data_IF_990137018085
#
_entry.id   IF_990137018085
#
_cell.length_a   1.000
_cell.length_b   1.000
_cell.length_c   1.000
_cell.angle_alpha   90.00
_cell.angle_beta   90.00
_cell.angle_gamma   90.00
#
_symmetry.space_group_name_H-M   'P 1'
#
loop_
_entity.id
_entity.type
_entity.pdbx_description
1 polymer ?
#
# COMPACT_ATOMS: atom_id res chain seq x y z
N UNK A 1 -28.65 5.82 34.26
CA UNK A 1 -28.07 4.12 34.21
C UNK A 1 -28.92 3.29 33.54
N UNK A 2 -28.44 2.95 32.65
CA UNK A 2 -28.50 2.43 31.20
C UNK A 2 -28.96 0.69 32.26
N UNK A 3 -30.49 0.72 32.06
CA UNK A 3 -30.81 -0.53 32.71
C UNK A 3 -30.06 -2.09 31.65
N UNK A 4 -29.24 -3.01 33.59
CA UNK A 4 -28.51 -4.12 32.97
C UNK A 4 -29.60 -5.34 32.07
N UNK A 5 -30.84 -4.59 31.45
CA UNK A 5 -31.22 -5.96 30.42
C UNK A 5 -31.75 -5.26 29.34
N UNK A 6 -31.67 -4.37 28.67
CA UNK A 6 -31.75 -3.95 26.85
C UNK A 6 -31.68 -5.32 26.52
N UNK A 7 -32.26 -5.66 25.78
CA UNK A 7 -32.37 -6.32 24.92
C UNK A 7 -31.85 -5.60 23.66
N UNK A 8 -30.67 -6.64 22.90
CA UNK A 8 -29.73 -6.23 21.79
C UNK A 8 -30.51 -6.24 20.51
N UNK A 9 -31.03 -5.22 19.76
CA UNK A 9 -31.42 -4.64 18.62
C UNK A 9 -31.39 -5.47 17.84
N UNK A 10 -31.83 -5.70 16.09
CA UNK A 10 -31.69 -6.09 15.41
C UNK A 10 -30.84 -5.09 14.41
N UNK A 11 -31.48 -3.65 14.97
CA UNK A 11 -30.49 -2.40 14.40
C UNK A 11 -28.94 -2.63 14.89
N UNK A 12 -28.76 -2.72 16.07
CA UNK A 12 -27.74 -2.69 16.83
C UNK A 12 -26.68 -3.77 15.89
N UNK A 13 -27.09 -4.74 15.93
CA UNK A 13 -26.40 -5.89 15.24
C UNK A 13 -26.30 -5.39 13.78
N UNK A 14 -27.11 -5.11 12.65
CA UNK A 14 -27.18 -4.54 11.59
C UNK A 14 -26.32 -3.59 11.10
N UNK A 15 -25.95 -2.06 12.21
CA UNK A 15 -24.97 -1.22 12.36
C UNK A 15 -23.70 -1.97 12.51
N UNK A 16 -23.36 -2.88 13.35
CA UNK A 16 -21.93 -3.68 13.09
C UNK A 16 -21.62 -4.45 11.94
N UNK A 17 -22.43 -5.23 11.73
CA UNK A 17 -22.62 -6.09 9.80
C UNK A 17 -22.52 -5.14 9.46
N UNK A 18 -22.93 -3.95 9.09
CA UNK A 18 -22.32 -3.21 8.07
C UNK A 18 -21.25 -2.49 7.42
N UNK A 19 -20.50 -2.16 8.65
CA UNK A 19 -19.31 -1.51 9.18
C UNK A 19 -18.78 -2.87 8.74
N UNK A 20 -18.35 -3.76 8.92
CA UNK A 20 -17.69 -4.76 8.71
C UNK A 20 -17.92 -5.27 7.18
N UNK A 21 -18.74 -5.33 6.72
CA UNK A 21 -19.03 -5.48 5.22
C UNK A 21 -18.56 -4.60 4.12
N UNK A 22 -19.34 -3.63 4.85
CA UNK A 22 -18.05 -2.34 4.34
C UNK A 22 -16.45 -2.17 4.18
N UNK A 23 -15.64 -3.07 5.36
CA UNK A 23 -14.40 -2.83 5.31
C UNK A 23 -14.15 -4.73 4.67
N UNK A 24 -14.72 -5.92 4.63
CA UNK A 24 -14.29 -6.84 4.56
C UNK A 24 -14.66 -7.49 3.54
N UNK A 25 -15.60 -6.79 2.49
CA UNK A 25 -16.50 -6.57 1.63
C UNK A 25 -16.10 -5.78 0.21
N UNK A 26 -17.11 -5.66 -0.39
CA UNK A 26 -16.56 -4.87 -1.38
C UNK A 26 -16.80 -3.31 -1.48
N UNK A 27 -17.20 -3.26 -0.41
CA UNK A 27 -17.38 -1.67 0.20
C UNK A 27 -17.91 -0.80 -1.15
N UNK A 28 -17.22 0.52 -0.68
CA UNK A 28 -17.42 1.64 -1.55
C UNK A 28 -16.41 2.75 -1.22
N UNK A 29 -16.02 3.67 -2.58
CA UNK A 29 -15.13 4.65 -2.61
C UNK A 29 -13.93 4.12 -2.06
N UNK A 30 -13.46 4.32 -0.74
CA UNK A 30 -12.14 4.01 -0.23
C UNK A 30 -12.28 3.15 0.94
N UNK A 31 -13.04 1.94 0.83
CA UNK A 31 -13.46 0.81 1.45
C UNK A 31 -13.34 -0.33 1.08
N UNK A 32 -13.45 -1.46 1.48
CA UNK A 32 -13.71 -2.87 0.81
C UNK A 32 -12.27 -3.51 0.47
N UNK A 33 -12.41 -4.72 0.76
CA UNK A 33 -11.10 -5.46 0.90
C UNK A 33 -11.49 -6.83 -0.23
N UNK A 34 -12.86 -6.68 -1.01
CA UNK A 34 -13.15 -7.39 -1.87
C UNK A 34 -13.36 -8.86 -1.29
N UNK A 35 -13.22 -9.25 -0.33
CA UNK A 35 -13.60 -10.41 0.43
C UNK A 35 -14.78 -11.27 0.84
N UNK A 36 -15.27 -12.18 0.79
CA UNK A 36 -16.36 -12.96 1.03
C UNK A 36 -16.91 -12.66 2.38
N UNK A 37 -18.41 -11.70 2.94
CA UNK A 37 -18.68 -11.99 4.09
C UNK A 37 -19.72 -12.66 4.61
N UNK A 38 -19.73 -13.36 5.64
CA UNK A 38 -20.50 -14.33 5.91
C UNK A 38 -21.35 -13.82 7.07
N UNK A 39 -21.78 -12.70 7.11
CA UNK A 39 -22.34 -12.32 8.08
C UNK A 39 -23.73 -11.71 7.37
N UNK A 40 -24.81 -11.75 7.31
CA UNK A 40 -25.95 -11.15 6.96
C UNK A 40 -26.87 -10.35 8.11
N UNK A 41 -27.44 -9.23 7.42
CA UNK A 41 -28.36 -8.30 7.94
C UNK A 41 -29.39 -9.27 8.28
N UNK A 42 -29.90 -8.62 9.61
CA UNK A 42 -31.27 -9.49 10.28
C UNK A 42 -32.84 -8.68 9.82
N UNK A 43 -33.71 -9.08 10.14
CA UNK A 43 -34.92 -8.37 9.96
C UNK A 43 -35.27 -7.93 11.41
N UNK A 44 -36.04 -6.88 11.12
CA UNK A 44 -36.33 -6.05 12.62
C UNK A 44 -36.97 -7.13 13.86
N UNK A 45 -37.94 -7.91 12.92
CA UNK A 45 -39.08 -8.38 13.97
C UNK A 45 -38.34 -10.29 14.17
N UNK A 46 -36.79 -10.46 14.16
CA UNK A 46 -36.68 -11.89 14.00
C UNK A 46 -35.53 -11.81 15.01
N UNK A 47 -35.44 -12.75 15.99
CA UNK A 47 -34.14 -13.06 17.08
C UNK A 47 -33.30 -13.49 16.03
N UNK A 48 -32.12 -12.55 16.48
CA UNK A 48 -30.88 -12.66 16.33
C UNK A 48 -30.16 -14.08 16.87
N UNK A 49 -30.07 -15.00 15.54
CA UNK A 49 -29.60 -16.51 15.56
C UNK A 49 -27.99 -16.48 16.44
N UNK A 50 -27.87 -17.24 16.89
CA UNK A 50 -26.31 -18.38 17.69
C UNK A 50 -25.45 -17.74 16.21
N UNK A 51 -25.64 -18.62 15.37
CA UNK A 51 -25.18 -18.56 13.91
C UNK A 51 -24.73 -17.12 13.00
N UNK A 52 -25.86 -16.34 13.45
CA UNK A 52 -25.74 -15.00 12.86
C UNK A 52 -24.39 -14.41 13.57
N UNK A 53 -24.91 -14.32 15.11
CA UNK A 53 -23.55 -13.48 15.76
C UNK A 53 -22.26 -14.07 15.87
N UNK A 54 -21.96 -15.45 15.71
CA UNK A 54 -20.93 -16.19 15.45
C UNK A 54 -20.19 -15.99 13.97
N UNK A 55 -20.84 -15.56 12.67
CA UNK A 55 -20.77 -15.04 11.52
C UNK A 55 -20.17 -13.97 11.94
N UNK A 56 -21.15 -12.55 12.14
CA UNK A 56 -20.38 -11.53 12.52
C UNK A 56 -18.88 -10.99 13.13
N UNK A 57 -18.99 -12.18 14.75
CA UNK A 57 -17.63 -12.49 14.90
C UNK A 57 -16.34 -12.87 14.13
N UNK A 58 -16.61 -13.57 13.00
CA UNK A 58 -15.77 -14.17 12.63
C UNK A 58 -14.96 -13.54 11.22
N UNK A 59 -16.30 -12.81 10.69
CA UNK A 59 -15.78 -11.57 10.00
C UNK A 59 -15.31 -10.12 10.37
N UNK A 60 -15.47 -9.92 11.66
CA UNK A 60 -14.19 -9.01 12.90
C UNK A 60 -13.28 -9.70 12.52
N UNK A 61 -12.69 -10.92 12.89
CA UNK A 61 -12.15 -11.16 13.50
C UNK A 61 -10.69 -11.18 12.51
N UNK A 62 -11.38 -11.56 11.08
CA UNK A 62 -10.76 -12.01 10.12
C UNK A 62 -10.00 -10.80 9.16
N UNK A 63 -10.96 -9.61 9.35
CA UNK A 63 -10.68 -8.34 9.16
C UNK A 63 -9.28 -7.74 9.99
N UNK A 64 -9.56 -8.28 10.58
CA UNK A 64 -8.28 -7.33 11.67
C UNK A 64 -7.44 -8.31 12.43
N UNK A 65 -7.37 -10.44 11.98
CA UNK A 65 -5.71 -10.70 11.50
C UNK A 65 -5.53 -10.51 10.65
N UNK A 66 -5.86 -9.65 9.94
CA UNK A 66 -4.81 -9.14 8.63
C UNK A 66 -4.16 -7.85 8.71
N UNK A 67 -4.92 -7.31 9.41
CA UNK A 67 -4.21 -5.58 10.27
C UNK A 67 -3.14 -6.28 11.07
N UNK A 68 -3.03 -7.22 11.64
CA UNK A 68 -2.38 -7.11 12.99
C UNK A 68 -1.36 -8.45 12.99
N UNK A 69 -2.38 -9.87 12.58
CA UNK A 69 -1.59 -11.26 13.02
C UNK A 69 -1.87 -11.51 14.11
N UNK A 70 -2.59 -11.28 14.94
CA UNK A 70 -2.94 -11.19 16.16
C UNK A 70 -4.28 -12.10 16.84
N UNK A 71 -4.04 -13.39 17.41
CA UNK A 71 -5.23 -14.16 17.47
C UNK A 71 -6.39 -13.07 19.04
N UNK A 72 -6.95 -11.91 18.63
CA UNK A 72 -7.83 -11.49 19.37
C UNK A 72 -9.09 -11.99 19.63
N UNK A 73 -9.19 -13.22 19.57
CA UNK A 73 -10.67 -13.91 19.55
C UNK A 73 -11.26 -14.35 20.73
N UNK A 74 -10.65 -13.38 21.86
CA UNK A 74 -10.94 -13.35 23.66
C UNK A 74 -11.59 -12.18 23.80
N UNK A 75 -11.82 -11.51 22.87
CA UNK A 75 -12.43 -10.11 23.19
C UNK A 75 -13.48 -10.10 22.60
N UNK A 76 -14.05 -11.04 22.00
CA UNK A 76 -15.33 -11.08 21.56
C UNK A 76 -15.78 -12.36 21.94
N UNK A 77 -16.95 -12.21 22.82
CA UNK A 77 -17.89 -13.19 23.38
C UNK A 77 -18.44 -14.05 21.87
N UNK A 78 -18.18 -15.47 22.36
CA UNK A 78 -18.95 -16.43 21.59
C UNK A 78 -20.08 -16.49 21.98
N UNK A 79 -21.16 -16.70 20.54
CA UNK A 79 -22.67 -16.94 21.35
C UNK A 79 -22.90 -18.36 21.19
N UNK A 80 -23.26 -18.97 22.14
CA UNK A 80 -24.04 -20.25 22.36
C UNK A 80 -25.34 -20.26 22.50
N UNK A 81 -25.62 -21.52 23.04
CA UNK A 81 -27.07 -21.66 22.92
C UNK A 81 -27.33 -21.53 24.87
N UNK A 82 -26.28 -21.37 25.79
CA UNK A 82 -26.37 -21.47 27.07
C UNK A 82 -25.60 -19.42 27.18
N UNK A 83 -25.04 -19.38 26.30
CA UNK A 83 -24.43 -17.54 26.18
C UNK A 83 -25.71 -16.97 26.04
N UNK A 84 -25.84 -15.91 26.22
CA UNK A 84 -26.26 -14.59 25.94
C UNK A 84 -25.51 -13.54 25.50
N UNK A 85 -25.47 -12.74 24.47
CA UNK A 85 -25.21 -11.55 23.59
C UNK A 85 -25.86 -10.32 24.78
N UNK A 86 -25.44 -9.52 25.43
CA UNK A 86 -25.81 -8.71 26.63
C UNK A 86 -25.11 -7.49 25.78
N UNK A 87 -25.87 -6.40 26.15
CA UNK A 87 -25.23 -4.80 25.87
C UNK A 87 -24.01 -4.59 25.78
N UNK A 88 -23.60 -5.27 27.41
CA UNK A 88 -21.56 -5.44 27.14
C UNK A 88 -20.97 -5.51 26.12
N UNK A 89 -21.75 -6.81 25.55
CA UNK A 89 -20.66 -7.69 24.38
C UNK A 89 -21.06 -7.01 23.18
N UNK A 90 -22.38 -6.65 22.77
CA UNK A 90 -22.60 -5.40 22.04
C UNK A 90 -21.92 -4.38 21.67
N UNK A 91 -21.71 -3.77 22.52
CA UNK A 91 -20.42 -2.99 23.04
C UNK A 91 -19.14 -3.16 22.67
N UNK A 92 -18.40 -3.77 22.86
CA UNK A 92 -17.38 -4.82 22.74
C UNK A 92 -17.10 -4.93 20.90
N UNK A 93 -17.82 -5.76 20.59
CA UNK A 93 -18.71 -5.81 19.16
C UNK A 93 -18.31 -4.37 18.28
N UNK A 94 -18.68 -3.40 18.89
CA UNK A 94 -19.19 -1.75 18.07
C UNK A 94 -17.57 -1.54 18.43
N UNK A 95 -17.33 -1.55 19.13
CA UNK A 95 -15.61 -0.84 19.54
C UNK A 95 -14.60 -1.57 18.39
N UNK A 96 -14.86 -2.84 18.80
CA UNK A 96 -13.69 -3.92 17.58
C UNK A 96 -14.61 -3.58 16.42
N UNK A 97 -15.21 -3.51 15.57
CA UNK A 97 -15.52 -2.63 14.28
C UNK A 97 -15.04 -1.44 14.21
N UNK A 98 -14.99 -0.43 15.33
CA UNK A 98 -14.74 0.50 14.90
C UNK A 98 -13.31 0.81 14.76
N UNK A 99 -12.60 0.00 15.63
CA UNK A 99 -11.18 -0.31 16.10
C UNK A 99 -10.75 -0.94 14.07
N UNK A 100 -11.40 -2.19 13.51
CA UNK A 100 -11.40 -2.39 12.39
C UNK A 100 -11.25 -1.31 11.19
N UNK A 101 -12.49 -0.33 11.29
CA UNK A 101 -12.60 0.69 10.52
C UNK A 101 -11.41 1.17 10.52
N UNK A 102 -10.95 2.02 11.47
CA UNK A 102 -9.92 2.72 11.60
C UNK A 102 -8.56 2.43 10.69
N UNK A 103 -8.29 1.12 11.15
CA UNK A 103 -6.93 0.62 10.62
C UNK A 103 -7.05 0.06 9.35
N UNK A 104 -8.16 -0.06 8.33
CA UNK A 104 -8.81 -0.68 6.94
C UNK A 104 -7.17 -0.42 6.39
N UNK A 105 -6.47 0.45 6.15
CA UNK A 105 -5.24 1.07 5.46
C UNK A 105 -4.09 0.74 5.85
N UNK A 106 -3.78 -0.53 6.97
CA UNK A 106 -3.00 -0.86 7.47
C UNK A 106 -1.94 -1.55 6.95
N UNK A 107 -0.73 -1.21 6.89
CA UNK A 107 0.08 -1.86 5.54
C UNK A 107 -0.17 -3.59 6.59
N UNK A 108 -0.52 -4.67 5.83
CA UNK A 108 -0.61 -5.72 6.46
C UNK A 108 0.83 -6.34 7.12
N UNK A 109 0.97 -7.00 7.70
CA UNK A 109 2.30 -7.72 8.11
C UNK A 109 2.77 -8.92 7.25
N UNK A 110 4.05 -9.36 7.23
CA UNK A 110 5.01 -9.50 6.49
C UNK A 110 4.37 -10.99 6.32
N UNK A 111 4.02 -11.49 6.78
CA UNK A 111 3.44 -13.19 6.78
C UNK A 111 1.43 -13.01 6.53
N UNK A 112 0.95 -12.20 6.43
CA UNK A 112 -0.14 -11.82 5.52
C UNK A 112 -0.28 -10.65 4.33
N UNK A 113 1.19 -11.03 3.78
CA UNK A 113 1.38 -10.47 2.72
C UNK A 113 2.76 -10.79 1.51
N UNK A 114 2.74 -11.19 0.21
CA UNK A 114 4.04 -11.65 -0.58
C UNK A 114 4.47 -10.10 -1.26
N UNK A 115 5.65 -10.49 -1.13
CA UNK A 115 6.49 -9.41 -1.90
C UNK A 115 7.11 -10.13 -3.39
N UNK A 116 6.19 -9.28 -4.38
CA UNK A 116 6.31 -10.15 -5.72
C UNK A 116 7.11 -8.91 -6.89
N UNK A 117 8.13 -9.28 -7.61
CA UNK A 117 8.83 -8.57 -8.69
C UNK A 117 7.81 -8.27 -9.66
N UNK A 118 7.63 -6.97 -10.18
CA UNK A 118 6.95 -6.68 -11.13
C UNK A 118 7.68 -6.34 -12.21
N UNK A 119 8.36 -5.50 -11.95
CA UNK A 119 9.91 -5.34 -12.99
C UNK A 119 11.10 -4.93 -12.34
N UNK A 120 12.10 -5.58 -13.38
CA UNK A 120 13.62 -4.92 -12.77
C UNK A 120 14.29 -4.53 -14.53
N UNK A 121 14.12 -3.27 -14.66
CA UNK A 121 14.85 -2.23 -15.81
C UNK A 121 16.19 -2.16 -15.22
N UNK A 122 17.16 -2.50 -15.96
CA UNK A 122 18.61 -2.31 -16.22
C UNK A 122 19.25 -1.44 -17.16
N UNK A 123 20.38 -0.49 -16.93
CA UNK A 123 20.61 0.33 -18.09
C UNK A 123 22.41 0.72 -17.67
N UNK A 124 23.20 -0.41 -18.95
CA UNK A 124 24.71 -0.46 -18.77
C UNK A 124 25.30 -0.05 -19.73
N UNK A 125 24.61 1.12 -20.53
CA UNK A 125 25.26 2.28 -21.35
C UNK A 125 25.25 3.62 -20.56
N UNK A 126 26.45 4.16 -20.76
CA UNK A 126 27.03 5.48 -20.41
C UNK A 126 25.93 6.57 -20.42
N UNK A 127 26.02 7.66 -19.46
CA UNK A 127 24.56 8.48 -19.64
C UNK A 127 24.87 9.85 -18.69
N UNK A 128 24.81 11.02 -19.05
CA UNK A 128 25.19 12.22 -19.00
C UNK A 128 24.39 13.09 -19.07
N UNK A 129 22.82 12.96 -19.25
CA UNK A 129 21.78 13.65 -19.33
C UNK A 129 20.95 12.84 -18.33
N UNK A 130 19.42 13.44 -18.47
CA UNK A 130 17.89 12.67 -18.03
C UNK A 130 17.84 11.85 -18.16
N UNK A 131 17.53 10.58 -17.65
CA UNK A 131 17.18 9.36 -18.44
C UNK A 131 15.95 8.93 -17.38
N UNK A 132 14.95 7.91 -17.80
CA UNK A 132 13.81 8.26 -17.36
C UNK A 132 13.42 6.39 -18.49
N UNK A 133 12.17 5.68 -17.95
CA UNK A 133 11.35 4.70 -18.12
C UNK A 133 10.22 4.83 -17.75
N UNK A 134 9.14 4.12 -18.10
CA UNK A 134 7.42 3.85 -17.80
C UNK A 134 7.39 2.20 -17.15
N UNK A 135 6.86 2.56 -15.85
CA UNK A 135 6.20 1.41 -15.51
C UNK A 135 4.49 1.57 -15.52
N UNK A 136 3.92 0.96 -16.72
CA UNK A 136 2.29 0.79 -16.27
C UNK A 136 2.18 -0.48 -15.51
N UNK A 137 1.61 -0.42 -14.60
CA UNK A 137 0.74 -1.27 -13.54
C UNK A 137 -0.95 -1.28 -13.94
N UNK A 138 -0.91 -2.85 -13.88
CA UNK A 138 -2.35 -3.14 -14.22
C UNK A 138 -3.49 -3.67 -13.94
N UNK A 139 -4.08 -3.26 -13.09
CA UNK A 139 -5.42 -3.84 -12.24
C UNK A 139 -6.22 -4.71 -13.35
N UNK A 140 -7.05 -6.18 -12.69
CA UNK A 140 -8.18 -6.39 -13.92
C UNK A 140 -9.42 -5.38 -13.61
N UNK A 141 -9.18 -4.49 -12.74
CA UNK A 141 -10.83 -3.59 -12.86
C UNK A 141 -10.09 -2.64 -11.69
N UNK A 142 -10.86 -1.50 -11.54
CA UNK A 142 -10.83 -0.49 -11.06
C UNK A 142 -11.66 -0.87 -9.57
N UNK A 143 -12.34 -1.90 -9.14
CA UNK A 143 -12.34 -2.38 -8.18
C UNK A 143 -11.17 -3.27 -7.71
N UNK A 144 -10.56 -3.73 -8.40
CA UNK A 144 -9.71 -4.70 -8.15
C UNK A 144 -8.17 -4.21 -7.89
N UNK A 145 -8.01 -2.98 -8.21
CA UNK A 145 -6.85 -1.55 -7.57
C UNK A 145 -7.45 -0.77 -6.77
N UNK A 146 -8.76 -0.56 -6.60
CA UNK A 146 -9.08 -0.35 -4.67
C UNK A 146 -9.17 -1.56 -3.90
N UNK A 147 -9.15 -2.70 -4.24
CA UNK A 147 -8.76 -3.75 -3.12
C UNK A 147 -7.91 -3.95 -2.91
N UNK A 148 -7.01 -3.70 -3.50
CA UNK A 148 -5.19 -3.45 -3.46
C UNK A 148 -4.79 -2.59 -2.76
N UNK A 149 -5.21 -1.60 -2.81
CA UNK A 149 -4.94 -0.40 -1.77
C UNK A 149 -5.84 -0.30 -0.80
N UNK A 150 -6.74 -0.83 -0.43
CA UNK A 150 -7.51 -0.84 0.70
C UNK A 150 -7.27 -2.44 0.97
N UNK A 151 -6.67 -2.81 0.93
CA UNK A 151 -5.90 -4.04 1.86
C UNK A 151 -4.80 -3.86 2.74
N UNK A 152 -4.06 -2.24 2.38
CA UNK A 152 -2.73 -2.25 3.14
C UNK A 152 -1.42 -2.28 1.83
N UNK A 153 -2.03 -3.01 0.53
CA UNK A 153 -1.13 -3.06 -0.41
C UNK A 153 -0.05 -1.80 -0.79
N UNK A 154 0.95 -2.07 -1.15
CA UNK A 154 1.67 -0.75 -2.21
C UNK A 154 2.33 -1.48 -3.10
N UNK A 155 2.41 -0.65 -4.18
CA UNK A 155 3.69 -0.26 -5.47
C UNK A 155 4.78 0.08 -4.96
N UNK A 156 5.84 -0.43 -4.90
CA UNK A 156 7.28 -0.31 -4.08
C UNK A 156 8.30 -0.17 -5.37
N UNK A 157 9.00 0.98 -4.92
CA UNK A 157 10.39 1.25 -6.03
C UNK A 157 11.44 1.25 -5.08
N UNK A 158 12.32 0.62 -5.77
CA UNK A 158 14.14 0.94 -5.18
C UNK A 158 15.40 1.27 -6.61
N UNK A 159 16.39 1.91 -6.53
CA UNK A 159 16.63 2.02 -7.25
C UNK A 159 18.33 1.74 -7.04
N UNK A 160 19.16 0.86 -7.67
CA UNK A 160 21.03 1.13 -7.49
C UNK A 160 21.55 1.27 -8.35
N UNK A 161 22.95 1.12 -8.07
CA UNK A 161 24.20 1.60 -8.89
C UNK A 161 24.99 0.85 -8.71
N UNK A 162 26.05 0.25 -9.61
CA UNK A 162 26.75 -0.77 -9.44
C UNK A 162 27.68 -1.12 -10.42
N UNK A 163 29.00 -1.76 -10.18
CA UNK A 163 29.45 -2.34 -11.31
C UNK A 163 30.61 -1.32 -12.45
N UNK A 164 30.14 0.04 -11.38
CA UNK A 164 31.12 1.59 -11.80
C UNK A 164 33.03 1.61 -12.23
N UNK A 165 33.14 1.72 -13.49
CA UNK A 165 34.75 2.14 -13.26
C UNK A 165 35.28 3.14 -12.10
N UNK A 166 36.47 2.32 -11.98
CA UNK A 166 37.64 3.62 -11.17
C UNK A 166 38.52 4.35 -12.25
N UNK A 167 38.10 5.39 -12.18
CA UNK A 167 38.61 6.73 -12.83
C UNK A 167 38.30 7.95 -13.03
N UNK A 168 37.81 8.41 -13.84
CA UNK A 168 37.34 10.20 -13.98
C UNK A 168 36.22 9.98 -14.00
N UNK A 169 34.93 8.99 -14.03
CA UNK A 169 33.45 8.93 -13.57
C UNK A 169 33.57 8.47 -12.19
N UNK A 170 34.58 8.28 -11.27
CA UNK A 170 34.53 7.29 -9.92
C UNK A 170 33.52 8.36 -9.15
N UNK A 171 33.19 9.48 -9.52
CA UNK A 171 32.99 10.48 -8.32
C UNK A 171 31.30 10.76 -8.57
N UNK A 172 30.94 10.78 -9.77
CA UNK A 172 29.62 10.97 -10.18
C UNK A 172 29.06 9.26 -10.24
N UNK A 173 29.57 8.47 -10.31
CA UNK A 173 29.24 7.02 -9.99
C UNK A 173 28.82 6.72 -8.25
N UNK A 174 29.65 7.48 -7.58
CA UNK A 174 29.60 7.08 -6.04
C UNK A 174 28.39 7.71 -5.34
N UNK A 175 28.27 9.08 -6.29
CA UNK A 175 27.46 9.93 -6.17
C UNK A 175 25.85 9.34 -5.95
N UNK A 176 25.75 8.60 -7.18
CA UNK A 176 24.54 7.83 -8.03
C UNK A 176 24.03 7.24 -6.87
N UNK A 177 25.40 6.15 -6.39
CA UNK A 177 24.90 5.06 -5.98
C UNK A 177 24.43 5.06 -4.32
N UNK A 178 25.30 6.22 -3.85
CA UNK A 178 24.52 6.57 -2.50
C UNK A 178 23.65 7.46 -2.32
N UNK A 179 23.21 8.22 -3.15
CA UNK A 179 21.65 8.89 -3.33
C UNK A 179 20.48 7.81 -3.63
N UNK A 180 20.86 7.09 -4.08
CA UNK A 180 20.05 5.57 -4.60
C UNK A 180 19.66 4.77 -3.31
N UNK A 181 21.42 4.21 -2.94
CA UNK A 181 21.35 3.54 -1.57
C UNK A 181 20.53 4.43 -0.49
N UNK A 182 20.60 5.51 -0.11
CA UNK A 182 19.93 6.27 0.88
C UNK A 182 18.75 6.86 0.42
N UNK A 183 17.91 6.63 -0.52
CA UNK A 183 16.61 6.62 -0.53
C UNK A 183 15.45 6.02 -0.26
N UNK A 184 16.17 4.95 -0.15
CA UNK A 184 15.71 3.41 0.54
C UNK A 184 14.43 2.77 -0.71
N UNK A 185 13.32 2.30 -0.26
CA UNK A 185 12.19 1.76 -0.78
C UNK A 185 11.14 2.79 -0.32
N UNK A 186 10.66 3.36 -1.48
CA UNK A 186 9.57 4.18 -1.59
C UNK A 186 8.24 3.39 -1.73
N UNK A 187 7.18 3.75 -1.22
CA UNK A 187 5.79 2.69 -1.00
C UNK A 187 4.84 3.62 -1.74
N UNK A 188 4.53 3.23 -2.77
CA UNK A 188 2.84 4.18 -3.30
C UNK A 188 1.98 3.45 -3.06
N UNK A 189 0.95 3.81 -1.74
CA UNK A 189 0.36 3.55 -0.79
C UNK A 189 -1.30 4.26 -1.66
N UNK A 190 -2.55 4.13 -0.63
CA UNK A 190 -3.84 4.53 -0.66
C UNK A 190 -3.40 5.67 -1.11
N UNK A 191 -3.13 6.51 0.25
CA UNK A 191 -3.44 7.95 0.17
C UNK A 191 -2.35 8.70 0.23
N UNK A 192 -0.99 7.99 0.07
CA UNK A 192 0.30 8.86 0.67
C UNK A 192 0.96 7.76 -0.32
N UNK A 193 2.55 8.56 -0.65
CA UNK A 193 3.78 7.53 -0.84
C UNK A 193 4.42 7.73 0.56
N UNK A 194 5.18 6.94 1.01
CA UNK A 194 5.95 7.03 2.27
C UNK A 194 7.56 6.81 1.31
N UNK A 195 8.80 6.47 2.53
CA UNK A 195 9.87 5.97 2.33
C UNK A 195 10.62 5.28 3.92
N UNK A 196 11.62 4.32 3.38
CA UNK A 196 12.27 4.05 4.45
C UNK A 196 13.47 4.51 4.38
N UNK A 197 13.83 5.56 3.38
CA UNK A 197 15.29 6.53 3.14
C UNK A 197 15.15 7.73 3.50
N UNK A 198 15.84 8.35 2.76
CA UNK A 198 16.13 10.04 2.93
C UNK A 198 15.27 9.94 1.74
N UNK A 199 14.97 11.77 1.98
CA UNK A 199 14.12 12.23 0.08
C UNK A 199 12.96 12.91 0.75
N UNK A 200 12.43 13.51 0.04
CA UNK A 200 10.52 14.15 0.29
C UNK A 200 9.39 13.02 -0.49
N UNK A 201 8.99 12.36 0.13
CA UNK A 201 8.06 11.98 -0.12
C UNK A 201 6.63 12.60 -0.08
N UNK A 202 5.35 12.54 -1.05
CA UNK A 202 4.00 13.47 -1.26
C UNK A 202 3.03 12.90 -0.53
N UNK A 203 2.27 13.39 0.38
CA UNK A 203 0.59 12.90 0.21
C UNK A 203 0.42 12.71 -0.64
N UNK A 204 0.49 12.33 -1.85
CA UNK A 204 -0.26 11.63 -2.91
C UNK A 204 0.20 10.21 -2.98
N UNK A 205 -1.17 9.47 -3.13
CA UNK A 205 -1.27 8.39 -3.79
C UNK A 205 -3.08 7.60 -4.30
N UNK A 206 -3.13 6.25 -4.15
CA UNK A 206 -4.12 5.82 -4.90
C UNK A 206 -5.19 6.70 -5.32
N UNK A 207 -5.43 7.21 -4.10
CA UNK A 207 -6.79 8.18 -4.08
C UNK A 207 -6.33 9.39 -4.64
N UNK A 208 -5.55 10.09 -4.28
CA UNK A 208 -5.46 11.96 -5.28
C UNK A 208 -5.02 11.37 -6.70
N UNK A 209 -4.65 10.19 -6.81
CA UNK A 209 -4.59 10.65 -8.21
C UNK A 209 -4.57 11.19 -9.33
N UNK A 210 -4.34 11.60 -10.72
CA UNK A 210 -5.22 12.48 -11.81
C UNK A 210 -4.51 12.08 -12.70
N UNK A 211 -5.27 12.16 -14.27
CA UNK A 211 -4.68 12.04 -15.39
C UNK A 211 -3.31 12.62 -15.74
N UNK A 212 -2.70 13.73 -14.74
CA UNK A 212 -2.02 13.93 -15.69
C UNK A 212 -0.73 13.68 -14.54
N UNK A 213 0.83 13.71 -14.77
CA UNK A 213 1.85 13.08 -13.81
C UNK A 213 1.75 14.27 -12.55
N UNK A 214 2.19 13.13 -11.29
CA UNK A 214 2.09 14.11 -10.68
C UNK A 214 3.83 13.61 -9.92
N UNK A 215 4.29 14.50 -9.21
CA UNK A 215 5.52 14.15 -8.36
C UNK A 215 5.12 13.58 -7.20
N UNK A 216 5.61 12.47 -6.54
CA UNK A 216 5.04 11.17 -5.28
C UNK A 216 6.47 11.55 -4.97
N UNK A 217 7.93 11.06 -5.14
CA UNK A 217 8.73 11.40 -4.75
C UNK A 217 10.27 11.68 -4.90
N UNK A 218 10.64 12.94 -4.05
CA UNK A 218 12.34 13.26 -4.84
C UNK A 218 13.21 12.89 -3.81
N UNK A 219 14.63 12.23 -4.51
CA UNK A 219 15.63 13.20 -3.83
C UNK A 219 16.70 13.28 -4.36
N UNK A 220 17.26 14.61 -3.64
CA UNK A 220 18.60 15.50 -4.05
C UNK A 220 20.21 14.30 -3.65
N UNK A 221 21.10 14.90 -4.65
CA UNK A 221 22.45 14.23 -4.25
C UNK A 221 22.48 15.19 -3.08
N UNK A 222 23.58 14.59 -1.60
CA UNK A 222 23.56 15.84 -0.71
C UNK A 222 24.26 16.66 -0.82
N UNK A 223 24.13 17.89 -0.14
CA UNK A 223 24.09 19.17 0.11
C UNK A 223 25.91 19.23 0.10
N UNK A 224 26.55 20.43 -0.76
CA UNK A 224 27.74 20.36 -1.00
C UNK A 224 28.95 19.07 -1.65
N UNK A 225 27.80 18.63 -1.98
CA UNK A 225 28.78 17.41 -3.65
C UNK A 225 28.11 18.51 -4.73
N UNK A 226 29.36 17.89 -5.56
CA UNK A 226 29.86 18.93 -6.32
C UNK A 226 28.12 18.34 -8.03
N UNK A 227 27.57 17.35 -7.51
CA UNK A 227 26.49 16.82 -7.97
C UNK A 227 25.25 17.35 -7.56
N UNK A 228 25.57 18.12 -6.86
CA UNK A 228 24.12 18.49 -5.86
C UNK A 228 22.76 19.05 -7.17
N UNK A 229 22.86 19.29 -8.07
CA UNK A 229 21.65 19.19 -9.09
C UNK A 229 21.06 17.95 -8.95
N UNK A 230 21.66 17.21 -9.00
CA UNK A 230 21.10 15.36 -9.43
C UNK A 230 20.41 15.09 -8.81
N UNK A 231 19.55 14.52 -9.09
CA UNK A 231 18.54 13.99 -8.45
C UNK A 231 17.52 12.91 -9.05
N UNK A 232 16.89 11.89 -7.81
CA UNK A 232 15.94 10.79 -8.51
C UNK A 232 14.20 11.41 -8.08
N UNK A 233 13.75 10.88 -9.34
CA UNK A 233 12.21 11.98 -8.82
C UNK A 233 11.22 10.38 -9.31
N UNK A 234 9.89 10.25 -8.69
CA UNK A 234 8.89 9.51 -8.70
C UNK A 234 7.94 10.20 -9.34
N UNK A 235 7.58 10.12 -10.56
CA UNK A 235 6.11 10.89 -11.02
C UNK A 235 5.40 9.95 -11.11
N UNK A 236 3.83 9.92 -11.21
CA UNK A 236 3.00 8.89 -11.50
C UNK A 236 1.44 9.54 -11.49
N UNK A 237 0.69 8.83 -12.68
CA UNK A 237 -0.91 9.42 -12.58
C UNK A 237 -1.37 8.01 -13.14
N UNK A 238 -2.88 8.35 -12.71
CA UNK A 238 -4.31 7.24 -13.45
C UNK A 238 -4.90 7.39 -14.90
N UNK A 239 -4.57 5.91 -15.45
CA UNK A 239 -5.13 5.92 -17.02
C UNK A 239 -6.06 4.52 -17.00
N UNK A 240 -7.51 4.92 -16.67
CA UNK A 240 -8.51 3.81 -16.40
C UNK A 240 -8.07 3.02 -15.42
N UNK A 241 -8.11 1.54 -15.65
CA UNK A 241 -7.45 0.66 -14.22
C UNK A 241 -5.99 0.40 -14.30
N UNK A 242 -5.26 1.51 -14.58
CA UNK A 242 -3.77 1.13 -14.63
C UNK A 242 -3.39 2.41 -14.16
N UNK A 243 -2.11 2.38 -13.52
CA UNK A 243 -1.51 3.33 -12.78
C UNK A 243 -0.04 3.37 -13.61
N UNK A 244 0.39 4.48 -14.11
CA UNK A 244 2.12 4.62 -14.76
C UNK A 244 2.35 5.44 -14.51
N UNK A 245 3.68 4.80 -13.51
CA UNK A 245 4.83 5.91 -13.35
C UNK A 245 6.34 5.70 -13.59
N UNK A 246 6.53 6.95 -13.98
CA UNK A 246 7.66 7.12 -14.57
C UNK A 246 9.03 7.82 -13.63
N UNK A 247 9.73 6.82 -13.26
CA UNK A 247 11.00 7.20 -12.10
C UNK A 247 12.11 7.74 -13.34
N UNK A 248 12.96 9.05 -13.03
CA UNK A 248 13.52 9.83 -13.26
C UNK A 248 14.96 10.11 -13.00
N UNK A 249 16.00 9.71 -13.52
CA UNK A 249 17.51 9.93 -12.84
C UNK A 249 17.89 11.66 -13.92
N UNK A 250 17.51 12.50 -13.24
CA UNK A 250 17.99 13.76 -13.91
C UNK A 250 19.61 14.16 -13.37
N UNK A 251 19.93 13.84 -14.65
CA UNK A 251 21.66 14.50 -14.52
C UNK A 251 21.32 16.48 -14.83
N UNK A 252 22.12 16.95 -14.10
CA UNK A 252 22.43 18.13 -14.12
C UNK A 252 23.42 18.60 -14.29
N UNK A 253 23.76 19.26 -15.34
CA UNK A 253 25.44 19.77 -15.20
C UNK A 253 25.55 21.25 -14.96
N UNK A 254 25.97 21.26 -13.56
CA UNK A 254 26.05 22.73 -12.91
C UNK A 254 27.48 23.81 -13.54
N UNK A 255 27.80 22.92 -14.72
CA UNK A 255 28.54 23.91 -15.34
C UNK A 255 30.22 24.85 -14.33
N UNK A 256 30.13 24.20 -13.14
CA UNK A 256 31.73 25.12 -12.10
C UNK A 256 32.95 24.02 -12.85
N UNK A 257 32.80 22.48 -13.20
CA UNK A 257 33.58 21.80 -13.74
C UNK A 257 33.93 21.29 -14.76
N UNK A 258 35.05 21.77 -15.63
CA UNK A 258 35.61 22.07 -16.91
C UNK A 258 35.19 20.58 -17.75
N UNK A 259 35.21 19.04 -17.07
CA UNK A 259 34.67 18.34 -17.96
C UNK A 259 33.96 17.35 -17.93
N UNK A 260 33.02 16.92 -18.68
CA UNK A 260 31.78 16.29 -18.38
C UNK A 260 32.03 14.82 -18.50
N UNK A 261 31.52 14.47 -16.52
CA UNK A 261 31.64 12.57 -16.48
C UNK A 261 30.58 11.94 -16.94
N UNK A 262 30.28 11.44 -17.56
CA UNK A 262 29.06 10.55 -17.65
C UNK A 262 28.98 9.24 -16.88
N UNK A 263 28.01 9.32 -16.02
CA UNK A 263 27.86 8.20 -15.30
C UNK A 263 28.09 6.75 -16.47
N UNK A 264 28.33 5.54 -15.31
CA UNK A 264 28.72 4.38 -16.09
C UNK A 264 28.37 2.94 -15.11
N UNK A 265 28.66 1.95 -15.35
CA UNK A 265 28.45 1.03 -15.25
C UNK A 265 26.84 0.31 -14.92
N UNK A 266 26.21 -0.22 -13.70
CA UNK A 266 24.74 -0.64 -14.09
C UNK A 266 23.58 -0.09 -13.10
N UNK A 267 22.87 0.76 -14.03
CA UNK A 267 21.83 1.27 -13.06
C UNK A 267 20.61 0.27 -13.13
N UNK A 268 20.17 -0.07 -11.96
CA UNK A 268 19.05 -0.91 -11.78
C UNK A 268 17.70 0.04 -11.11
N UNK A 269 16.46 -0.35 -11.72
CA UNK A 269 15.43 -0.12 -10.98
C UNK A 269 14.54 -0.94 -11.34
N UNK A 270 13.84 -1.29 -9.71
CA UNK A 270 13.42 -2.51 -9.33
C UNK A 270 12.22 -1.86 -8.79
N UNK A 271 10.87 -2.54 -9.41
CA UNK A 271 9.53 -2.52 -9.02
C UNK A 271 9.04 -3.87 -8.98
N UNK A 272 8.34 -3.75 -7.45
CA UNK A 272 7.68 -4.53 -6.59
C UNK A 272 6.08 -4.41 -6.10
N UNK A 273 5.41 -4.93 -6.04
CA UNK A 273 3.97 -5.20 -5.63
C UNK A 273 4.02 -6.28 -4.10
N UNK A 274 3.59 -5.05 -3.17
CA UNK A 274 3.74 -5.99 -1.53
C UNK A 274 2.30 -6.27 -1.38
N UNK A 275 1.94 -6.93 -1.65
CA UNK A 275 0.39 -7.55 -1.46
C UNK A 275 -0.09 -8.40 -0.81
N UNK A 276 -1.36 -8.13 -0.60
CA UNK A 276 -1.90 -8.71 0.82
C UNK A 276 -2.83 -10.51 0.69
N UNK A 277 -1.75 -11.37 0.83
CA UNK A 277 -1.85 -12.70 0.59
C UNK A 277 -2.29 -13.59 1.51
N UNK A 278 -2.38 -13.04 2.81
CA UNK A 278 -2.80 -13.57 4.11
C UNK A 278 -4.18 -14.71 3.95
N UNK A 279 -4.12 -15.50 4.61
CA UNK A 279 -5.45 -16.35 5.05
C UNK A 279 -6.60 -15.88 4.75
N UNK A 280 -6.35 -14.75 5.71
CA UNK A 280 -7.60 -13.61 6.28
C UNK A 280 -8.05 -12.78 5.10
N UNK A 281 -7.11 -11.79 3.88
CA UNK A 281 -7.79 -11.42 3.25
C UNK A 281 -6.52 -11.71 2.09
N UNK A 282 -6.64 -11.33 0.88
CA UNK A 282 -6.18 -12.18 -0.48
C UNK A 282 -6.52 -10.72 -1.46
N UNK A 283 -5.77 -10.53 -2.08
CA UNK A 283 -5.81 -9.76 -3.38
C UNK A 283 -4.90 -9.93 -4.66
N UNK A 284 -5.60 -9.68 -5.56
CA UNK A 284 -5.17 -9.76 -7.02
C UNK A 284 -3.55 -9.35 -6.98
N UNK A 285 -2.26 -10.01 -7.38
CA UNK A 285 -1.29 -9.12 -7.79
C UNK A 285 -1.34 -8.22 -9.25
N UNK A 286 -1.16 -7.27 -9.58
CA UNK A 286 -1.45 -6.46 -10.76
C UNK A 286 -0.39 -7.11 -11.29
N UNK A 287 -0.50 -6.99 -12.98
CA UNK A 287 0.14 -7.59 -13.92
C UNK A 287 1.29 -5.86 -14.67
N UNK A 288 1.80 -5.68 -14.82
CA UNK A 288 2.90 -5.24 -15.12
C UNK A 288 3.48 -4.69 -17.08
N UNK A 289 3.82 -3.82 -17.41
CA UNK A 289 4.62 -3.66 -18.80
C UNK A 289 5.83 -2.39 -18.80
N UNK A 290 6.87 -2.16 -18.74
CA UNK A 290 7.68 -1.11 -19.42
C UNK A 290 8.39 -0.97 -20.10
N UNK A 291 8.18 0.47 -20.28
CA UNK A 291 9.46 0.50 -21.22
C UNK A 291 10.84 0.72 -21.08
N UNK A 292 11.86 0.33 -21.82
CA UNK A 292 13.34 0.81 -22.03
C UNK A 292 13.76 1.87 -20.70
N UNK A 293 14.83 1.56 -20.55
CA UNK A 293 15.39 2.32 -19.95
C UNK A 293 17.04 2.99 -20.43
#
# INVERSE_FOLDING_TARGET
MAGVNTAVLATDYNTIQSKINNILGVGSVDYGYGQTVTSNQVVRTTRITVAQWNALRNDLLTARNHQTNLNESGLLTVASTATRIREADRAAYSLFADVVTTNRLVTPPSDQASLTTLQTVTRTASWSTTISHQVTVTFASEDAGRFFFNSGSSIRFSSSMSGYSAGVSLLVNQSWATLLANMGIISFNAYSTTKTGTGTAQAIGFYNLTTTDQLVFTKLVEAGNQYTPNRYELKVKKSGNSIIFTPTWSYVEDGNYGTFEPADGTLTSLVQAYTASGPNVSVTVPTSSTTTL
#
